data_IF_011405443228
#
_entry.id   IF_011405443228
#
_cell.length_a   1.000
_cell.length_b   1.000
_cell.length_c   1.000
_cell.angle_alpha   90.00
_cell.angle_beta   90.00
_cell.angle_gamma   90.00
#
_symmetry.space_group_name_H-M   'P 1'
#
loop_
_entity.id
_entity.type
_entity.pdbx_description
1 polymer ?
#
# COMPACT_ATOMS: atom_id res chain seq x y z
N UNK A 1 -39.36 -1.28 0.68
CA UNK A 1 -38.78 -0.36 0.61
C UNK A 1 -37.47 -1.03 1.06
N UNK A 2 -36.09 -0.90 0.84
CA UNK A 2 -34.90 -1.23 1.36
C UNK A 2 -34.29 -0.30 2.45
N UNK A 3 -34.21 0.00 3.57
CA UNK A 3 -33.26 0.46 4.25
C UNK A 3 -31.86 0.31 4.39
N UNK A 4 -31.37 1.35 4.17
CA UNK A 4 -29.47 1.21 3.49
C UNK A 4 -28.95 1.98 5.03
N UNK A 5 -28.39 0.74 6.32
CA UNK A 5 -27.93 0.91 7.33
C UNK A 5 -26.61 2.12 6.62
N UNK A 6 -26.04 2.87 8.33
CA UNK A 6 -24.61 3.32 7.63
C UNK A 6 -24.04 2.66 8.04
N UNK A 7 -22.87 2.81 6.89
CA UNK A 7 -21.42 2.36 7.13
C UNK A 7 -20.88 2.11 8.58
N UNK A 8 -20.43 1.05 9.45
CA UNK A 8 -19.33 1.05 10.62
C UNK A 8 -18.09 1.34 10.51
N UNK A 9 -17.46 2.66 11.30
CA UNK A 9 -16.11 2.48 10.80
C UNK A 9 -15.46 1.21 10.73
N UNK A 10 -14.46 1.47 9.80
CA UNK A 10 -13.96 0.46 8.75
C UNK A 10 -12.02 0.45 9.69
N UNK A 11 -11.40 -0.25 9.34
CA UNK A 11 -9.63 0.36 9.12
C UNK A 11 -9.40 0.28 7.75
N UNK A 12 -8.49 1.69 7.24
CA UNK A 12 -8.42 1.79 5.82
C UNK A 12 -6.87 0.65 6.07
N UNK A 13 -6.93 -0.05 4.56
CA UNK A 13 -5.89 -0.82 4.21
C UNK A 13 -5.45 -0.32 2.74
N UNK A 14 -4.27 0.09 2.88
CA UNK A 14 -3.16 0.22 2.00
C UNK A 14 -2.23 -0.42 1.46
N UNK A 15 -2.28 -0.91 -0.09
CA UNK A 15 -1.27 -1.39 -0.51
C UNK A 15 -0.37 -0.49 -1.86
N UNK A 16 1.10 -0.41 -1.12
CA UNK A 16 1.88 -0.10 -1.95
C UNK A 16 2.85 -0.76 -2.68
N UNK A 17 3.34 -0.32 -4.28
CA UNK A 17 3.56 -0.74 -5.21
C UNK A 17 5.15 0.30 -5.68
N UNK A 18 5.77 -0.21 -4.75
CA UNK A 18 7.76 1.28 -5.44
C UNK A 18 8.22 0.46 -6.11
N UNK A 19 9.15 0.90 -6.65
CA UNK A 19 10.15 0.90 -7.74
C UNK A 19 10.96 0.20 -6.72
N UNK A 20 11.97 0.83 -5.64
CA UNK A 20 12.76 0.83 -4.72
C UNK A 20 12.65 0.62 -3.26
N UNK A 21 13.63 0.93 -1.97
CA UNK A 21 13.19 0.98 -0.83
C UNK A 21 13.22 2.45 -0.26
N UNK A 22 13.63 3.24 -0.94
CA UNK A 22 13.56 4.88 -1.16
C UNK A 22 12.25 5.28 -1.57
N UNK A 23 11.70 4.63 -2.24
CA UNK A 23 10.50 5.38 -2.85
C UNK A 23 9.32 4.61 -2.02
N UNK A 24 9.27 3.66 -1.21
CA UNK A 24 8.26 2.64 -1.14
C UNK A 24 8.16 3.23 0.76
N UNK A 25 9.35 4.13 1.38
CA UNK A 25 9.73 4.88 2.83
C UNK A 25 9.12 6.11 2.62
N UNK A 26 9.44 6.96 1.24
CA UNK A 26 8.42 7.88 1.17
C UNK A 26 7.32 7.59 0.79
N UNK A 27 6.48 6.99 0.92
CA UNK A 27 4.97 6.73 0.04
C UNK A 27 4.63 6.05 1.72
N UNK A 28 5.07 5.66 2.81
CA UNK A 28 4.87 5.40 3.95
C UNK A 28 5.02 6.24 4.71
N UNK A 29 5.29 7.07 5.13
CA UNK A 29 6.01 8.38 5.48
C UNK A 29 4.21 9.44 5.48
N UNK A 30 3.95 9.45 3.79
CA UNK A 30 3.04 10.48 3.22
C UNK A 30 1.68 9.76 3.67
N UNK A 31 1.41 8.26 3.77
CA UNK A 31 0.27 7.73 3.74
C UNK A 31 0.20 8.13 5.56
N UNK A 32 1.23 7.59 6.33
CA UNK A 32 1.65 8.07 8.07
C UNK A 32 0.71 9.57 8.36
N UNK A 33 1.47 10.46 7.65
CA UNK A 33 1.02 11.44 7.60
C UNK A 33 0.25 12.40 7.24
N UNK A 34 -0.52 11.78 6.37
CA UNK A 34 -2.19 11.85 5.52
C UNK A 34 -3.40 11.48 6.57
N UNK A 35 -3.04 10.42 6.65
CA UNK A 35 -3.94 9.01 7.34
C UNK A 35 -4.08 8.62 8.65
N UNK A 36 -3.14 9.29 9.78
CA UNK A 36 -2.74 9.27 10.79
C UNK A 36 -1.70 7.88 10.78
N UNK A 37 -1.54 7.23 12.53
CA UNK A 37 -0.49 6.32 12.31
C UNK A 37 -1.06 4.92 11.86
N UNK A 38 -0.07 4.11 11.22
CA UNK A 38 -0.87 2.97 10.91
C UNK A 38 -0.52 1.89 12.34
N UNK A 39 -1.59 1.44 12.37
CA UNK A 39 -1.96 0.20 13.16
C UNK A 39 -1.24 -1.05 13.34
N UNK A 40 -0.94 -1.57 11.70
CA UNK A 40 0.21 -2.37 11.48
C UNK A 40 0.56 -2.67 10.09
N UNK A 41 1.70 -2.43 10.07
CA UNK A 41 2.42 -2.55 8.41
C UNK A 41 2.89 -4.21 8.34
N UNK A 42 2.92 -4.74 6.82
CA UNK A 42 3.31 -5.90 6.80
C UNK A 42 4.92 -5.56 6.43
N UNK A 43 5.50 -7.28 6.56
CA UNK A 43 6.99 -7.40 5.84
C UNK A 43 7.13 -6.54 4.16
N UNK A 44 7.76 -5.97 4.12
CA UNK A 44 8.10 -5.99 2.56
C UNK A 44 8.43 -7.29 1.46
N UNK A 45 7.65 -7.08 0.36
CA UNK A 45 7.61 -8.60 0.27
C UNK A 45 8.15 -7.86 -1.45
N UNK A 46 9.18 -8.76 -1.66
CA UNK A 46 9.85 -8.47 -3.53
C UNK A 46 8.33 -9.29 -4.37
N UNK A 47 8.01 -8.10 -5.26
CA UNK A 47 6.70 -8.54 -5.95
C UNK A 47 7.42 -8.92 -7.46
N UNK A 48 7.77 -10.27 -6.88
CA UNK A 48 8.31 -11.44 -8.49
C UNK A 48 7.65 -12.07 -9.38
N UNK A 49 6.16 -12.20 -8.78
CA UNK A 49 5.41 -12.88 -9.48
C UNK A 49 4.90 -12.51 -11.30
N UNK A 50 5.13 -11.34 -11.77
CA UNK A 50 5.36 -11.16 -12.63
C UNK A 50 6.52 -10.20 -13.22
N UNK A 51 7.08 -9.42 -14.36
CA UNK A 51 7.73 -8.85 -15.54
C UNK A 51 7.00 -7.78 -16.09
N UNK A 52 5.80 -8.19 -16.15
CA UNK A 52 4.73 -7.19 -16.77
C UNK A 52 4.65 -5.55 -16.77
N UNK A 53 5.31 -5.16 -15.47
CA UNK A 53 5.41 -3.74 -15.25
C UNK A 53 6.53 -3.09 -15.09
N UNK A 54 7.86 -4.30 -15.53
CA UNK A 54 9.14 -4.04 -15.42
C UNK A 54 9.44 -2.28 -15.85
N UNK A 55 8.66 -2.60 -17.33
CA UNK A 55 9.31 -1.33 -17.94
C UNK A 55 8.95 -0.17 -17.59
N UNK A 56 7.75 0.22 -16.84
CA UNK A 56 6.92 1.38 -15.86
C UNK A 56 7.59 1.59 -14.69
N UNK A 57 7.42 0.24 -13.68
CA UNK A 57 7.45 0.42 -12.48
C UNK A 57 9.37 -0.11 -11.92
N UNK A 58 10.09 -0.45 -13.16
CA UNK A 58 11.61 -1.24 -12.92
C UNK A 58 11.48 -2.41 -12.46
N UNK A 59 12.67 -3.27 -12.47
CA UNK A 59 12.41 -4.78 -12.48
C UNK A 59 12.39 -5.52 -10.63
N UNK A 60 12.49 -4.36 -9.68
CA UNK A 60 12.43 -4.60 -8.60
C UNK A 60 11.19 -4.19 -7.80
N UNK A 61 10.07 -4.17 -8.04
CA UNK A 61 8.65 -3.57 -7.45
C UNK A 61 8.88 -3.98 -6.18
N UNK A 62 8.53 -3.81 -5.00
CA UNK A 62 8.85 -3.74 -3.82
C UNK A 62 7.01 -4.03 -3.28
N UNK A 63 6.29 -4.42 -2.38
CA UNK A 63 5.05 -4.77 -1.56
C UNK A 63 5.01 -4.09 -0.67
N UNK A 64 4.00 -3.47 0.05
CA UNK A 64 4.21 -3.22 1.34
C UNK A 64 2.57 -3.05 1.78
N UNK A 65 1.74 -3.46 2.37
CA UNK A 65 0.31 -3.23 3.04
C UNK A 65 0.45 -2.27 4.76
N UNK A 66 0.23 -1.03 4.57
CA UNK A 66 0.19 -0.23 5.75
C UNK A 66 -1.50 -0.15 6.04
#
# INVERSE_FOLDING_TARGET
MWELPEPKPVKLICGILACDTEALDAARECLISTLGAADRISDIWPFDLTAYYAEQAGPRILRQFV
#
